data_IF_608975468134
#
_entry.id   IF_608975468134
#
_cell.length_a   1.000
_cell.length_b   1.000
_cell.length_c   1.000
_cell.angle_alpha   90.00
_cell.angle_beta   90.00
_cell.angle_gamma   90.00
#
_symmetry.space_group_name_H-M   'P 1'
#
loop_
_entity.id
_entity.type
_entity.pdbx_description
1 polymer ?
#
# COMPACT_ATOMS: atom_id res chain seq x y z
N UNK A 1 9.76 11.07 9.59
CA UNK A 1 8.95 11.04 8.37
C UNK A 1 7.61 10.24 8.81
N UNK A 2 6.47 11.47 8.05
CA UNK A 2 5.25 11.11 8.68
C UNK A 2 4.48 9.88 8.20
N UNK A 3 3.39 9.23 8.93
CA UNK A 3 2.21 8.44 8.28
C UNK A 3 2.52 8.45 7.12
N UNK A 4 2.46 9.26 6.46
CA UNK A 4 1.87 9.16 4.95
C UNK A 4 2.96 9.18 3.75
N UNK A 5 4.18 9.88 4.11
CA UNK A 5 5.45 10.14 3.38
C UNK A 5 5.72 8.44 3.63
N UNK A 6 5.97 7.62 4.98
CA UNK A 6 6.28 6.25 4.72
C UNK A 6 5.39 5.17 3.62
N UNK A 7 4.29 5.94 4.00
CA UNK A 7 3.36 4.71 2.92
C UNK A 7 3.87 5.26 1.33
N UNK A 8 4.27 6.23 1.06
CA UNK A 8 3.77 6.67 -0.44
C UNK A 8 5.92 6.32 -0.74
N UNK A 9 6.72 6.22 0.16
CA UNK A 9 8.14 5.54 -0.15
C UNK A 9 7.80 4.39 -0.27
N UNK A 10 6.97 3.87 0.62
CA UNK A 10 6.84 2.04 0.37
C UNK A 10 6.50 1.41 -0.68
N UNK A 11 5.22 2.71 -1.29
CA UNK A 11 4.40 2.25 -2.53
C UNK A 11 5.79 2.32 -3.14
N UNK A 12 6.34 3.48 -3.50
CA UNK A 12 7.47 3.51 -4.63
C UNK A 12 8.53 2.47 -4.78
N UNK A 13 9.09 2.26 -3.74
CA UNK A 13 10.12 1.13 -3.79
C UNK A 13 9.46 -0.02 -4.36
N UNK A 14 8.38 -0.64 -3.22
CA UNK A 14 7.84 -1.87 -4.10
C UNK A 14 7.57 -2.33 -5.87
N UNK A 15 6.80 -0.98 -5.89
CA UNK A 15 6.91 -0.38 -7.46
C UNK A 15 7.71 -0.17 -8.55
N UNK A 16 9.39 0.19 -7.91
CA UNK A 16 9.92 0.10 -8.80
C UNK A 16 10.96 -1.46 -8.92
N UNK A 17 10.25 -2.04 -7.69
CA UNK A 17 11.08 -3.20 -7.99
C UNK A 17 10.81 -4.56 -8.48
N UNK A 18 9.14 -4.31 -8.50
CA UNK A 18 8.34 -5.42 -8.43
C UNK A 18 7.43 -5.26 -9.51
N UNK A 19 6.75 -4.13 -10.57
CA UNK A 19 5.91 -3.85 -10.68
C UNK A 19 4.55 -3.26 -10.03
N UNK A 20 3.74 -4.25 -11.14
CA UNK A 20 2.35 -4.84 -10.38
C UNK A 20 1.91 -6.10 -10.02
N UNK A 21 3.50 -6.39 -9.70
CA UNK A 21 3.41 -7.37 -8.07
C UNK A 21 3.63 -6.56 -6.99
N UNK A 22 3.78 -5.50 -6.98
CA UNK A 22 3.75 -4.65 -5.70
C UNK A 22 2.76 -4.56 -4.78
N UNK A 23 1.82 -4.30 -4.88
CA UNK A 23 0.54 -4.17 -3.95
C UNK A 23 0.32 -6.07 -3.56
N UNK A 24 0.47 -6.95 -4.26
CA UNK A 24 0.31 -8.32 -3.93
C UNK A 24 1.41 -8.23 -2.52
N UNK A 25 2.78 -7.70 -3.06
CA UNK A 25 3.76 -7.88 -1.76
C UNK A 25 3.24 -7.02 -0.48
N UNK A 26 2.50 -6.38 -0.79
CA UNK A 26 2.01 -5.09 0.26
C UNK A 26 1.16 -5.97 0.85
N UNK A 27 0.23 -6.79 0.50
CA UNK A 27 -1.22 -7.44 1.27
C UNK A 27 -0.33 -8.60 1.89
N UNK A 28 0.86 -9.32 0.99
CA UNK A 28 0.99 -10.72 1.94
C UNK A 28 1.82 -9.76 3.07
N UNK A 29 2.71 -8.52 3.14
CA UNK A 29 2.87 -8.20 4.64
C UNK A 29 2.22 -7.49 5.07
N UNK A 30 1.10 -7.14 5.09
CA UNK A 30 0.21 -6.82 5.84
C UNK A 30 -0.45 -7.99 6.81
N UNK A 31 -0.89 -9.11 5.97
CA UNK A 31 -0.80 -10.81 6.60
C UNK A 31 0.08 -11.46 7.25
N UNK A 32 1.20 -10.83 7.32
CA UNK A 32 1.97 -11.15 8.45
C UNK A 32 2.39 -10.76 9.31
N UNK A 33 1.96 -9.43 9.59
CA UNK A 33 2.18 -8.25 10.65
C UNK A 33 0.78 -8.85 11.36
N UNK A 34 -0.21 -8.85 10.50
CA UNK A 34 -1.74 -9.19 11.60
C UNK A 34 -1.30 -10.70 12.59
N UNK A 35 -0.81 -11.68 11.78
CA UNK A 35 -0.28 -12.84 12.16
C UNK A 35 0.37 -12.46 13.04
N UNK A 36 1.10 -12.08 12.90
CA UNK A 36 2.19 -11.89 14.57
C UNK A 36 1.43 -10.37 15.54
N UNK A 37 0.38 -10.21 15.60
CA UNK A 37 -0.28 -9.43 16.15
C UNK A 37 0.11 -7.77 16.37
N UNK A 38 0.86 -7.42 15.16
CA UNK A 38 1.01 -6.02 14.73
C UNK A 38 -0.14 -5.40 13.71
N UNK A 39 -0.88 -5.31 14.76
CA UNK A 39 -2.56 -4.17 13.43
C UNK A 39 -1.62 -3.24 13.11
N UNK A 40 -1.18 -2.21 13.73
CA UNK A 40 -0.75 -0.83 13.00
C UNK A 40 0.49 -0.72 11.96
N UNK A 41 1.38 -2.41 12.08
CA UNK A 41 1.93 -2.82 10.85
C UNK A 41 1.07 -3.12 9.67
N UNK A 42 0.20 -3.89 10.31
CA UNK A 42 -0.87 -4.55 9.17
C UNK A 42 -1.74 -3.33 8.54
N UNK A 43 -1.92 -2.43 9.29
CA UNK A 43 -3.14 -1.02 8.32
C UNK A 43 -2.07 -0.22 8.10
N UNK A 44 -0.52 -0.20 8.06
CA UNK A 44 0.54 0.45 7.19
C UNK A 44 0.49 -0.45 5.75
N UNK A 45 0.69 -1.08 6.03
CA UNK A 45 0.85 -2.24 5.09
C UNK A 45 -0.36 -2.17 3.45
N UNK A 46 -1.72 -2.53 4.10
CA UNK A 46 -2.82 -2.58 3.45
C UNK A 46 -2.73 -1.17 3.04
N UNK A 47 -2.32 -0.02 4.29
CA UNK A 47 -2.24 1.64 2.84
C UNK A 47 -1.29 1.66 2.04
N UNK A 48 -0.14 0.76 2.27
CA UNK A 48 0.74 1.08 0.93
C UNK A 48 0.22 0.23 -0.54
N UNK A 49 -0.73 -1.34 -0.08
CA UNK A 49 -1.15 -1.94 -1.09
C UNK A 49 -2.37 -0.89 -2.02
N UNK A 50 -3.32 -0.62 -1.03
CA UNK A 50 -4.40 0.26 -1.69
C UNK A 50 -3.90 1.60 -2.95
N UNK A 51 -2.52 2.31 -2.11
CA UNK A 51 -1.92 3.14 -2.77
C UNK A 51 -1.41 2.79 -4.32
N UNK A 52 -1.26 1.22 -4.32
CA UNK A 52 -0.15 0.62 -5.13
C UNK A 52 -1.27 0.48 -6.43
N UNK A 53 -2.57 -0.27 -6.00
CA UNK A 53 -3.73 -1.29 -6.91
C UNK A 53 -4.48 0.73 -7.02
N UNK A 54 -4.72 1.80 -6.51
CA UNK A 54 -5.12 2.49 -7.12
C UNK A 54 -4.70 4.11 -7.10
N UNK A 55 -3.47 3.71 -8.41
CA UNK A 55 -3.28 5.15 -9.02
C UNK A 55 -3.82 6.33 -9.61
N UNK A 56 -5.24 6.36 -9.09
CA UNK A 56 -6.28 7.14 -10.11
C UNK A 56 -7.24 7.29 -9.09
N UNK A 57 -7.36 7.03 -7.85
CA UNK A 57 -8.48 7.06 -7.08
C UNK A 57 -8.31 9.05 -6.38
N UNK A 58 -7.95 9.59 -7.12
CA UNK A 58 -8.13 11.44 -6.97
C UNK A 58 -8.52 11.72 -8.19
N UNK A 59 -8.87 11.14 -9.27
CA UNK A 59 -9.71 12.00 -10.22
C UNK A 59 -11.66 11.48 -9.52
N UNK A 60 -12.28 12.51 -8.98
CA UNK A 60 -13.56 13.02 -8.71
C UNK A 60 -14.02 13.59 -9.81
N UNK A 61 -14.49 12.30 -11.07
CA UNK A 61 -15.45 12.55 -11.99
C UNK A 61 -15.67 11.45 -13.06
N UNK A 62 -16.62 10.82 -12.67
CA UNK A 62 -17.28 10.68 -14.42
C UNK A 62 -18.74 10.01 -13.86
N UNK A 63 -19.69 10.40 -13.15
CA UNK A 63 -21.10 9.77 -13.12
C UNK A 63 -21.66 10.74 -14.29
N UNK A 64 -21.46 10.02 -15.57
CA UNK A 64 -22.42 10.79 -16.62
C UNK A 64 -23.51 10.05 -16.73
#
# INVERSE_FOLDING_TARGET
>A
MSAPDAITHAARLLQARYGEDGAVIAVMRAAEAAAMGDLEMADHWEAVAAMIDEPGATTPDALN
#
